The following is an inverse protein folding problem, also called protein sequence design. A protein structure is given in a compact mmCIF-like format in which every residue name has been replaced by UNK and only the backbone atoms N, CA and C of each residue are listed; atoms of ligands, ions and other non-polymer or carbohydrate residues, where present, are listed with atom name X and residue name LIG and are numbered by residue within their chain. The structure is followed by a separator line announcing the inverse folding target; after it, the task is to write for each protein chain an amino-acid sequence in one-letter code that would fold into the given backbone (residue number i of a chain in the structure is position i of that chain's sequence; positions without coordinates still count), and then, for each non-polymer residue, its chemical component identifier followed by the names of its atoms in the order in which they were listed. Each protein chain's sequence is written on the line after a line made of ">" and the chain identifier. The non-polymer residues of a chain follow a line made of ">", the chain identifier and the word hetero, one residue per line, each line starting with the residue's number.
data_IF_062933065106
#
_entry.id   IF_062933065106
#
_cell.length_a   1.000
_cell.length_b   1.000
_cell.length_c   1.000
_cell.angle_alpha   90.00
_cell.angle_beta   90.00
_cell.angle_gamma   90.00
#
_symmetry.space_group_name_H-M   'P 1'
#
loop_
_entity.id
_entity.type
_entity.pdbx_description
1 polymer ?
#
# COMPACT_ATOMS: atom_id res chain seq x y z
N UNK A 1 -36.40 -8.04 1.65
CA UNK A 1 -35.43 -7.09 0.29
C UNK A 1 -34.77 -6.40 0.64
N UNK A 2 -33.05 -6.19 1.20
CA UNK A 2 -32.44 -5.70 1.61
C UNK A 2 -30.71 -5.59 1.11
N UNK A 3 -30.68 -6.76 0.21
CA UNK A 3 -29.27 -7.01 -0.46
C UNK A 3 -28.87 -6.06 -0.95
N UNK A 4 -29.63 -5.26 -2.07
CA UNK A 4 -29.04 -3.74 -2.87
C UNK A 4 -28.35 -2.60 -1.81
N UNK A 5 -29.13 -2.34 -1.08
CA UNK A 5 -28.38 -1.72 0.41
C UNK A 5 -27.66 -1.50 1.27
N UNK A 6 -27.32 -2.98 1.62
CA UNK A 6 -26.51 -3.86 2.10
C UNK A 6 -25.04 -3.74 1.63
N UNK A 7 -25.06 -4.23 0.07
CA UNK A 7 -23.80 -4.22 -1.24
C UNK A 7 -23.61 -2.76 -1.12
N UNK A 8 -24.43 -1.66 -1.08
CA UNK A 8 -24.13 -0.24 -1.55
C UNK A 8 -23.36 0.21 0.19
N UNK A 9 -23.50 -0.21 0.57
CA UNK A 9 -22.60 0.20 2.27
C UNK A 9 -21.48 -0.43 2.24
N UNK A 10 -21.33 -1.75 1.72
CA UNK A 10 -20.19 -2.61 2.06
C UNK A 10 -19.23 -2.12 1.22
N UNK A 11 -19.82 -1.57 -0.15
CA UNK A 11 -18.40 -0.70 -1.83
C UNK A 11 -17.92 0.76 -0.78
N UNK A 12 -19.13 1.52 -0.17
CA UNK A 12 -18.14 2.50 0.34
C UNK A 12 -17.42 2.34 1.61
N UNK A 13 -17.96 1.06 2.89
CA UNK A 13 -17.05 1.04 3.71
C UNK A 13 -15.61 0.63 2.87
N UNK A 14 -15.65 -0.75 1.72
CA UNK A 14 -14.15 -0.51 0.98
C UNK A 14 -13.15 0.36 0.83
N UNK A 15 -14.03 1.58 0.07
CA UNK A 15 -13.72 2.53 -0.71
C UNK A 15 -12.62 3.32 0.54
N UNK A 16 -13.39 3.45 1.96
CA UNK A 16 -13.06 4.19 3.04
C UNK A 16 -11.73 3.35 3.62
N UNK A 17 -11.52 1.83 3.37
CA UNK A 17 -10.82 1.52 3.73
C UNK A 17 -9.12 1.25 3.18
N UNK A 18 -9.57 1.11 1.66
CA UNK A 18 -8.91 1.27 0.75
C UNK A 18 -7.37 2.69 0.79
N UNK A 19 -8.44 4.19 0.90
CA UNK A 19 -7.96 5.13 1.77
C UNK A 19 -7.13 5.54 2.62
N UNK A 20 -7.54 4.48 4.15
CA UNK A 20 -6.97 4.39 4.90
C UNK A 20 -5.92 3.42 4.86
N UNK A 21 -5.51 2.38 4.10
CA UNK A 21 -4.33 1.98 3.52
C UNK A 21 -3.34 2.45 2.73
N UNK A 22 -4.07 3.36 1.98
CA UNK A 22 -3.25 4.44 1.04
C UNK A 22 -2.66 5.15 1.91
N UNK A 23 -3.14 5.81 2.86
CA UNK A 23 -2.32 6.66 3.86
C UNK A 23 -1.08 5.79 4.91
N UNK A 24 -1.54 4.97 5.02
CA UNK A 24 -0.98 4.21 6.31
C UNK A 24 0.64 3.75 5.16
N UNK A 25 0.20 3.33 3.74
CA UNK A 25 1.56 2.88 2.75
C UNK A 25 2.37 4.33 2.52
N UNK A 26 1.36 5.24 2.48
CA UNK A 26 2.18 6.76 2.54
C UNK A 26 2.66 7.04 3.17
N UNK A 27 2.60 6.96 5.13
CA UNK A 27 3.09 7.23 6.20
C UNK A 27 4.05 6.68 6.36
N UNK A 28 4.40 5.28 5.74
CA UNK A 28 5.45 4.13 6.24
C UNK A 28 6.25 4.02 4.63
N UNK A 29 5.99 5.10 3.71
CA UNK A 29 7.05 4.88 2.58
C UNK A 29 7.58 6.48 2.85
N UNK A 30 6.88 7.14 3.28
CA UNK A 30 7.87 8.83 4.04
C UNK A 30 9.02 8.10 5.07
N UNK A 31 8.66 7.36 6.11
CA UNK A 31 9.67 6.76 6.81
C UNK A 31 10.90 6.21 6.36
N UNK A 32 10.32 5.88 5.05
CA UNK A 32 11.60 4.82 4.40
C UNK A 32 11.80 5.82 3.24
N UNK A 33 11.89 6.80 3.14
CA UNK A 33 12.25 8.03 1.76
C UNK A 33 13.51 7.62 1.20
N UNK A 34 14.42 7.69 2.18
CA UNK A 34 15.77 7.25 1.56
C UNK A 34 15.74 6.54 0.30
N UNK A 35 15.41 5.41 0.74
CA UNK A 35 15.38 4.24 0.11
C UNK A 35 14.79 4.64 -1.48
N UNK A 36 13.92 5.15 -1.80
CA UNK A 36 13.39 5.93 -2.78
C UNK A 36 13.76 6.65 -3.70
N UNK A 37 14.26 7.67 -2.97
CA UNK A 37 15.39 8.84 -3.08
C UNK A 37 16.60 8.32 -3.99
N UNK A 38 17.16 7.76 -3.19
CA UNK A 38 18.32 7.25 -3.70
C UNK A 38 18.47 6.83 -5.64
N UNK A 39 17.13 6.06 -5.65
CA UNK A 39 17.07 5.60 -7.15
C UNK A 39 16.92 6.68 -8.10
N UNK A 40 15.86 7.93 -7.60
CA UNK A 40 15.04 8.97 -8.13
C UNK A 40 16.36 9.88 -8.38
N UNK A 41 17.14 10.08 -7.67
CA UNK A 41 18.40 11.01 -7.74
C UNK A 41 19.76 10.29 -8.90
N UNK A 42 19.68 8.75 -8.56
CA UNK A 42 20.42 8.24 -9.50
C UNK A 42 19.46 8.04 -11.05
N UNK A 43 18.38 8.46 -11.24
CA UNK A 43 17.44 8.95 -12.69
C UNK A 43 16.87 7.68 -12.97
N UNK A 44 16.85 6.38 -12.06
CA UNK A 44 16.06 5.13 -12.68
C UNK A 44 14.85 5.03 -12.38
N UNK A 45 14.00 5.85 -11.64
CA UNK A 45 12.68 5.40 -11.02
C UNK A 45 11.63 6.88 -10.56
N UNK A 46 11.18 7.89 -11.42
CA UNK A 46 10.35 8.84 -10.99
C UNK A 46 9.01 8.68 -10.00
N UNK A 47 8.11 6.96 -10.24
CA UNK A 47 7.44 6.64 -9.82
C UNK A 47 7.58 4.76 -9.60
N UNK A 48 7.04 4.75 -8.16
CA UNK A 48 7.00 3.06 -7.83
C UNK A 48 5.73 2.89 -8.03
N UNK A 49 5.60 1.31 -8.19
CA UNK A 49 4.33 0.67 -7.58
C UNK A 49 4.62 -0.58 -6.95
N UNK A 50 4.04 -0.21 -5.43
CA UNK A 50 3.96 -1.24 -4.73
C UNK A 50 2.08 -1.93 -4.73
N UNK A 51 2.76 -3.42 -4.75
CA UNK A 51 1.54 -4.38 -5.10
C UNK A 51 1.22 -4.94 -3.55
N UNK A 52 -0.18 -4.29 -3.25
CA UNK A 52 0.23 -5.79 -1.88
C UNK A 52 -0.86 -6.52 -1.49
N UNK A 53 -0.34 -7.94 -2.01
CA UNK A 53 -1.90 -9.06 -2.12
C UNK A 53 -1.91 -9.30 -0.81
N UNK A 54 -3.01 -10.49 -0.41
CA UNK A 54 -3.75 -11.32 0.45
C UNK A 54 -3.84 -10.39 1.65
N UNK A 55 -4.24 -8.97 2.10
CA UNK A 55 -5.27 -8.47 2.63
C UNK A 55 -6.22 -8.91 3.66
N UNK A 56 -6.56 -8.96 4.67
CA UNK A 56 -5.50 -7.99 5.47
C UNK A 56 -4.62 -8.18 6.20
N UNK A 57 -3.52 -9.25 5.72
CA UNK A 57 -2.58 -10.02 6.63
C UNK A 57 -1.78 -9.89 5.67
N UNK A 58 -1.01 -9.23 4.84
CA UNK A 58 0.36 -9.65 3.86
C UNK A 58 1.42 -10.36 4.36
N UNK A 59 2.06 -11.12 3.80
CA UNK A 59 3.23 -11.46 4.62
C UNK A 59 4.50 -10.72 3.63
N UNK A 60 5.41 -10.90 3.45
CA UNK A 60 6.34 -10.33 3.25
C UNK A 60 6.59 -10.69 1.86
N UNK A 61 6.41 -11.99 1.37
CA UNK A 61 6.29 -12.23 -0.11
C UNK A 61 4.86 -11.38 -1.09
N UNK A 62 4.16 -11.31 -0.55
CA UNK A 62 2.81 -10.40 -0.76
C UNK A 62 3.06 -9.10 -1.58
N UNK A 63 4.49 -8.18 -0.95
CA UNK A 63 5.28 -7.26 -1.09
C UNK A 63 5.30 -7.20 -2.63
N UNK A 64 4.95 -6.73 -3.78
CA UNK A 64 5.81 -6.50 -4.79
C UNK A 64 6.40 -5.40 -5.33
N UNK A 65 6.79 -5.17 -5.80
CA UNK A 65 7.38 -3.55 -6.79
C UNK A 65 7.45 -3.95 -8.08
N UNK A 66 6.95 -3.42 -8.94
CA UNK A 66 7.28 -3.34 -10.47
C UNK A 66 8.00 -3.23 -11.16
N UNK A 67 8.84 -1.90 -10.77
CA UNK A 67 9.76 -1.20 -11.22
C UNK A 67 11.29 -2.30 -10.52
N UNK A 68 11.78 -2.56 -9.57
CA UNK A 68 12.84 -3.22 -8.83
C UNK A 68 12.52 -4.44 -7.77
N UNK A 69 12.86 -5.39 -8.09
CA UNK A 69 12.38 -6.47 -7.31
C UNK A 69 13.19 -6.40 -6.04
N UNK A 70 14.37 -5.58 -5.76
CA UNK A 70 15.08 -5.82 -4.76
C UNK A 70 15.05 -4.10 -3.99
N UNK A 71 14.34 -3.59 -4.18
CA UNK A 71 14.12 -2.34 -3.64
C UNK A 71 13.60 -2.22 -2.41
N UNK A 72 12.92 -3.10 -1.60
CA UNK A 72 12.48 -3.48 -0.47
C UNK A 72 13.54 -4.49 0.35
N UNK A 73 14.41 -3.93 1.13
CA UNK A 73 14.75 -5.42 1.83
C UNK A 73 13.62 -6.14 2.72
N UNK A 74 13.67 -7.14 3.76
CA UNK A 74 13.01 -8.23 3.89
C UNK A 74 12.38 -7.20 5.82
N UNK A 75 13.23 -6.59 6.15
CA UNK A 75 13.23 -5.88 7.10
C UNK A 75 12.00 -4.44 6.66
N UNK A 76 12.18 -3.75 5.87
CA UNK A 76 11.14 -3.07 5.37
C UNK A 76 10.06 -3.28 4.81
N UNK A 77 9.82 -4.66 4.55
CA UNK A 77 8.60 -5.35 4.31
C UNK A 77 7.98 -6.13 5.25
N UNK A 78 8.41 -6.52 6.47
CA UNK A 78 7.89 -6.77 7.29
C UNK A 78 7.86 -5.74 8.28
N UNK A 79 8.19 -4.38 7.99
CA UNK A 79 7.37 -3.10 8.72
C UNK A 79 6.30 -2.59 8.35
N UNK A 80 6.27 -3.19 6.96
CA UNK A 80 4.89 -2.76 6.00
C UNK A 80 3.90 -3.87 6.13
N UNK A 81 3.97 -4.64 6.51
CA UNK A 81 3.33 -5.66 6.87
C UNK A 81 2.36 -5.34 8.12
N UNK A 82 3.09 -5.43 9.17
CA UNK A 82 2.79 -4.73 10.57
C UNK A 82 1.85 -3.42 10.29
N UNK A 83 2.40 -2.88 9.71
CA UNK A 83 1.53 -1.44 10.06
C UNK A 83 -0.03 -1.34 8.89
N UNK A 84 0.42 -2.51 7.80
CA UNK A 84 -1.12 -2.55 7.90
C UNK A 84 -2.49 -3.71 8.39
N UNK A 85 -1.51 -4.49 8.84
CA UNK A 85 -2.22 -5.52 9.89
C UNK A 85 -2.57 -4.44 11.26
N UNK A 86 -2.23 -3.89 12.11
CA UNK A 86 -2.20 -2.62 12.78
C UNK A 86 -3.53 -1.93 12.14
N UNK A 87 -3.80 -1.65 11.44
CA UNK A 87 -4.34 -0.91 10.91
C UNK A 87 -5.84 -1.29 9.82
N UNK A 88 -5.76 -2.27 9.57
CA UNK A 88 -6.57 -3.34 9.24
C UNK A 88 -7.77 -3.73 10.21
N UNK A 89 -8.81 -2.85 10.93
CA UNK A 89 -9.60 -2.82 12.01
C UNK A 89 -10.99 -4.45 11.15
N UNK A 90 -10.97 -3.93 9.70
CA UNK A 90 -12.25 -4.97 9.61
C UNK A 90 -11.74 -6.18 8.35
N UNK A 91 -11.16 -7.12 9.18
CA UNK A 91 -10.31 -7.85 7.84
C UNK A 91 -11.58 -8.67 7.14
N UNK A 92 -12.48 -8.82 7.15
CA UNK A 92 -13.46 -8.98 6.32
C UNK A 92 -13.92 -8.62 4.79
N UNK A 93 -13.97 -6.95 5.12
CA UNK A 93 -14.09 -5.97 3.89
C UNK A 93 -13.32 -5.95 2.77
N UNK A 94 -11.78 -6.23 3.54
CA UNK A 94 -10.77 -6.59 2.53
C UNK A 94 -10.19 -8.00 1.91
N UNK A 95 -10.96 -8.71 2.49
CA UNK A 95 -10.63 -10.63 2.48
C UNK A 95 -10.65 -11.09 0.91
N UNK A 96 -9.00 -11.59 1.03
CA UNK A 96 -8.37 -11.74 -0.44
C UNK A 96 -8.30 -11.04 -1.60
N UNK A 97 -8.21 -9.53 -1.15
CA UNK A 97 -8.41 -8.34 -1.95
C UNK A 97 -6.95 -7.96 -1.82
N UNK A 98 -6.30 -7.63 -3.33
CA UNK A 98 -4.58 -6.95 -3.18
C UNK A 98 -5.69 -5.08 -3.26
N UNK A 99 -4.13 -4.43 -2.87
CA UNK A 99 -3.87 -3.19 -3.52
C UNK A 99 -3.48 -2.70 -3.75
N UNK A 100 -2.95 -1.61 -5.35
CA UNK A 100 -1.82 -1.23 -6.20
C UNK A 100 -1.83 0.14 -5.71
N UNK A 101 -0.44 0.44 -5.21
CA UNK A 101 -0.49 1.59 -4.49
C UNK A 101 0.96 2.40 -5.55
N UNK A 102 0.62 3.63 -6.05
CA UNK A 102 1.48 4.25 -6.64
C UNK A 102 2.28 5.26 -5.88
N UNK A 103 3.45 5.28 -5.56
CA UNK A 103 4.02 5.76 -4.97
C UNK A 103 5.07 7.17 -5.96
N UNK A 104 4.86 8.40 -5.71
CA UNK A 104 5.26 9.41 -6.25
C UNK A 104 6.43 10.37 -5.64
N UNK A 105 7.53 10.45 -6.01
CA UNK A 105 7.97 11.80 -5.00
C UNK A 105 8.26 13.03 -5.93
N UNK A 106 7.70 13.72 -4.56
CA UNK A 106 7.58 15.46 -5.66
C UNK A 106 7.96 15.95 -4.74
N UNK A 107 9.09 16.86 -5.14
CA UNK A 107 9.76 18.04 -4.48
C UNK A 107 10.05 17.36 -3.23
N UNK A 108 10.76 16.34 -3.03
CA UNK A 108 11.35 15.94 -1.33
C UNK A 108 10.10 15.40 -0.72
N UNK A 109 8.75 14.98 -1.29
CA UNK A 109 7.40 14.68 -0.65
C UNK A 109 7.07 13.40 -1.08
N UNK A 110 6.79 12.66 -0.46
CA UNK A 110 5.98 11.49 -0.75
C UNK A 110 4.60 11.49 -1.14
N UNK A 111 3.98 11.04 -1.80
CA UNK A 111 3.02 10.96 -2.74
C UNK A 111 2.40 9.49 -3.01
N UNK A 112 1.31 9.36 -2.68
CA UNK A 112 0.65 7.62 -2.68
C UNK A 112 -0.27 8.02 -2.79
N UNK A 113 -0.92 7.03 -3.78
CA UNK A 113 -2.25 7.17 -4.06
C UNK A 113 -2.71 5.70 -4.55
N UNK A 114 -3.73 5.46 -4.36
CA UNK A 114 -4.60 4.03 -4.71
C UNK A 114 -4.85 3.84 -6.54
N UNK A 115 -4.32 3.28 -6.63
CA UNK A 115 -4.45 2.88 -8.27
C UNK A 115 -5.44 1.59 -8.81
#
# INVERSE_FOLDING_TARGET
>A
MNTAKQTLLDKRQEILEKKRLSKIIRDWADQNKKVFWRYEVACFYKSYKIKIANLPKPSIEDILISSHKGLLNAQQKTQLCNAIEKACAKAELLSTSFIDVKIDFVHEAVVAEVI
#
